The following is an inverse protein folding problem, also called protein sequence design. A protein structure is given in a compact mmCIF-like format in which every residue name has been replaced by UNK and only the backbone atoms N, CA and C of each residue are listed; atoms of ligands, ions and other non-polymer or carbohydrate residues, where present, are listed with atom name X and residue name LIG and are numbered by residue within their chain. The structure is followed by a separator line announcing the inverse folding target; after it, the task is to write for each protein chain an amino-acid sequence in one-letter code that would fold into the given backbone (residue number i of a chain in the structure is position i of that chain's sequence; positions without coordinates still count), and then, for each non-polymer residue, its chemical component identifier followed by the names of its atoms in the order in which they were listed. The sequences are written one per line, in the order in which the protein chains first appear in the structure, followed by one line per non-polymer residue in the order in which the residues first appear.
data_IF_421573838582
#
_entry.id   IF_421573838582
#
_cell.length_a   1.000
_cell.length_b   1.000
_cell.length_c   1.000
_cell.angle_alpha   90.00
_cell.angle_beta   90.00
_cell.angle_gamma   90.00
#
_symmetry.space_group_name_H-M   'P 1'
#
loop_
_entity.id
_entity.type
_entity.pdbx_description
1 polymer ?
#
# COMPACT_ATOMS: atom_id res chain seq x y z
N UNK A 1 -17.75 -7.50 14.90
CA UNK A 1 -16.90 -6.41 14.57
C UNK A 1 -16.37 -5.97 13.36
N UNK A 2 -16.48 -4.40 12.87
CA UNK A 2 -15.90 -4.20 11.60
C UNK A 2 -14.15 -4.22 11.13
N UNK A 3 -13.69 -5.18 10.19
CA UNK A 3 -12.28 -5.55 10.05
C UNK A 3 -12.35 -4.45 8.79
N UNK A 4 -11.02 -4.05 9.28
CA UNK A 4 -10.31 -2.90 8.39
C UNK A 4 -9.61 -3.66 7.01
N UNK A 5 -9.95 -2.58 6.01
CA UNK A 5 -9.35 -3.52 4.80
C UNK A 5 -7.99 -2.31 4.21
N UNK A 6 -7.11 -3.65 3.85
CA UNK A 6 -6.37 -2.80 2.97
C UNK A 6 -6.05 -3.35 1.77
N UNK A 7 -5.66 -2.81 1.08
CA UNK A 7 -5.31 -2.70 -0.56
C UNK A 7 -3.88 -3.18 -0.63
N UNK A 8 -3.96 -4.18 -0.93
CA UNK A 8 -2.35 -5.07 -1.21
C UNK A 8 -1.68 -4.74 -3.26
N UNK A 9 -1.27 -4.07 -3.42
CA UNK A 9 -0.78 -4.04 -4.46
C UNK A 9 0.89 -4.29 -4.63
N UNK A 10 1.08 -5.42 -5.95
CA UNK A 10 2.37 -5.87 -6.27
C UNK A 10 2.18 -6.73 -7.12
N UNK A 11 2.82 -6.69 -8.19
CA UNK A 11 3.29 -7.09 -9.60
C UNK A 11 3.43 -8.22 -9.70
N UNK A 12 3.91 -8.91 -8.26
CA UNK A 12 4.73 -10.18 -8.11
C UNK A 12 3.53 -11.04 -7.45
N UNK A 13 2.87 -12.00 -7.95
CA UNK A 13 1.78 -13.01 -7.32
C UNK A 13 2.56 -13.27 -5.73
N UNK A 14 3.73 -14.26 -6.10
CA UNK A 14 4.24 -14.92 -4.97
C UNK A 14 4.37 -12.99 -3.81
N UNK A 15 5.13 -12.37 -3.72
CA UNK A 15 5.10 -11.40 -3.12
C UNK A 15 3.60 -10.65 -2.88
N UNK A 16 2.74 -10.73 -3.74
CA UNK A 16 1.52 -10.42 -3.18
C UNK A 16 0.59 -11.61 -2.26
N UNK A 17 0.99 -12.68 -2.28
CA UNK A 17 0.16 -13.88 -2.01
C UNK A 17 0.78 -14.14 -0.23
N UNK A 18 2.25 -13.38 0.02
CA UNK A 18 3.02 -13.49 0.98
C UNK A 18 2.61 -12.28 1.78
N UNK A 19 2.38 -11.08 1.41
CA UNK A 19 1.28 -9.50 1.95
C UNK A 19 0.50 -10.14 2.39
N UNK A 20 -0.45 -10.60 1.68
CA UNK A 20 -1.80 -11.19 2.21
C UNK A 20 -2.34 -12.10 3.34
N UNK A 21 -0.90 -13.22 2.99
CA UNK A 21 -1.35 -14.17 3.72
C UNK A 21 -0.72 -13.21 5.80
N UNK A 22 0.22 -12.59 5.75
CA UNK A 22 0.57 -11.56 6.87
C UNK A 22 -0.50 -11.06 7.24
N UNK A 23 -1.19 -10.30 6.26
CA UNK A 23 -2.20 -9.57 7.27
C UNK A 23 -3.22 -10.04 7.35
N UNK A 24 -4.04 -11.02 6.32
CA UNK A 24 -4.66 -12.06 6.76
C UNK A 24 -4.51 -12.23 8.24
N UNK A 25 -3.77 -12.87 8.80
CA UNK A 25 -3.32 -13.09 9.83
C UNK A 25 -3.40 -12.44 11.10
N UNK A 26 -3.04 -11.25 10.51
CA UNK A 26 -3.26 -10.40 11.70
C UNK A 26 -4.80 -9.20 11.66
N UNK A 27 -5.50 -9.93 11.32
CA UNK A 27 -6.98 -9.83 11.42
C UNK A 27 -7.64 -8.77 9.89
N UNK A 28 -6.46 -8.43 9.67
CA UNK A 28 -7.27 -7.39 8.45
C UNK A 28 -8.16 -8.16 7.14
N UNK A 29 -9.05 -7.72 6.44
CA UNK A 29 -9.66 -8.07 5.07
C UNK A 29 -8.42 -7.20 3.79
N UNK A 30 -8.30 -8.30 3.28
CA UNK A 30 -6.99 -7.92 2.01
C UNK A 30 -8.06 -7.85 0.64
N UNK A 31 -7.72 -7.03 0.02
CA UNK A 31 -8.17 -6.38 -1.15
C UNK A 31 -6.86 -6.82 -2.25
N UNK A 32 -6.83 -7.17 -3.10
CA UNK A 32 -5.44 -7.45 -3.55
C UNK A 32 -5.76 -6.65 -5.14
N UNK A 33 -4.60 -6.21 -5.61
CA UNK A 33 -4.67 -5.66 -6.89
C UNK A 33 -2.99 -6.28 -7.43
N UNK A 34 -2.73 -6.16 -9.03
CA UNK A 34 -2.04 -6.67 -9.40
C UNK A 34 -0.98 -5.80 -9.83
N UNK A 35 -1.88 -4.11 -10.09
CA UNK A 35 -0.84 -2.70 -10.47
C UNK A 35 -1.36 -1.98 -9.95
N UNK A 36 -1.13 -0.04 -10.64
CA UNK A 36 -1.20 0.32 -9.93
C UNK A 36 -2.81 0.88 -10.48
N UNK A 37 -2.97 0.86 -11.55
CA UNK A 37 -4.28 0.80 -12.41
C UNK A 37 -4.79 -0.14 -11.75
N UNK A 38 -5.03 -1.15 -11.92
CA UNK A 38 -5.99 -2.26 -11.38
C UNK A 38 -6.20 -1.86 -9.70
N UNK A 39 -5.22 -1.12 -9.17
CA UNK A 39 -5.44 -0.68 -7.48
C UNK A 39 -6.50 0.41 -7.77
N UNK A 40 -6.39 1.24 -8.50
CA UNK A 40 -7.12 2.47 -8.93
C UNK A 40 -8.76 2.04 -8.98
N UNK A 41 -8.89 1.01 -9.87
CA UNK A 41 -10.41 0.10 -9.80
C UNK A 41 -10.76 -0.23 -9.07
N UNK A 42 -9.84 -0.78 -7.85
CA UNK A 42 -10.41 -1.44 -6.69
C UNK A 42 -10.75 -0.57 -5.84
N UNK A 43 -9.64 0.65 -5.52
CA UNK A 43 -10.14 1.49 -4.82
C UNK A 43 -11.75 2.31 -4.71
N UNK A 44 -11.87 2.26 -6.42
CA UNK A 44 -13.48 2.86 -6.29
C UNK A 44 -14.42 2.38 -6.00
N UNK A 45 -14.14 0.61 -5.80
CA UNK A 45 -15.36 -0.47 -5.79
C UNK A 45 -15.40 -1.11 -4.52
N UNK A 46 -14.05 -0.92 -3.31
CA UNK A 46 -14.26 -0.85 -2.11
C UNK A 46 -13.87 -0.21 -1.25
N UNK A 47 -14.30 -0.43 0.09
CA UNK A 47 -13.89 0.52 1.08
C UNK A 47 -12.67 0.06 1.65
N UNK A 48 -11.84 1.37 1.38
CA UNK A 48 -10.23 0.77 1.96
C UNK A 48 -9.84 1.82 2.88
N UNK A 49 -9.17 1.41 4.12
CA UNK A 49 -8.92 1.91 5.27
C UNK A 49 -7.61 2.24 4.82
N UNK A 50 -6.51 1.47 4.30
CA UNK A 50 -5.56 1.74 4.09
C UNK A 50 -4.97 0.85 2.88
N UNK A 51 -3.32 1.79 1.89
CA UNK A 51 -3.11 1.20 0.67
C UNK A 51 -1.79 0.72 1.43
N UNK A 52 -1.09 -0.24 1.19
CA UNK A 52 0.14 -0.65 0.78
C UNK A 52 0.52 -1.35 -0.58
N UNK A 53 1.28 -0.46 -0.74
CA UNK A 53 1.64 -0.79 -3.15
C UNK A 53 3.12 -0.29 -2.89
N UNK A 54 3.56 -1.67 -3.49
CA UNK A 54 4.86 -1.85 -4.25
C UNK A 54 5.17 -0.25 -5.20
N UNK A 55 6.90 0.24 -4.82
CA UNK A 55 6.72 1.12 -5.90
C UNK A 55 7.40 0.66 -7.19
N UNK A 56 7.65 -0.62 -7.45
CA UNK A 56 8.03 -0.49 -8.76
C UNK A 56 6.93 -1.91 -9.57
N UNK A 57 6.49 -1.15 -10.08
CA UNK A 57 5.19 -2.07 -11.02
C UNK A 57 5.02 -1.58 -12.58
N UNK A 58 4.66 -2.19 -13.20
CA UNK A 58 4.11 -1.81 -14.71
C UNK A 58 3.20 -0.60 -14.55
N UNK A 59 3.57 0.21 -15.62
CA UNK A 59 1.73 1.07 -16.05
C UNK A 59 2.28 2.68 -14.97
N UNK A 60 1.90 1.93 -13.43
CA UNK A 60 1.51 2.92 -12.29
C UNK A 60 2.53 2.35 -11.50
N UNK A 61 3.85 3.28 -11.16
CA UNK A 61 4.28 3.01 -9.51
C UNK A 61 3.90 3.18 -8.34
N UNK A 62 4.05 2.77 -7.68
CA UNK A 62 3.51 3.06 -5.96
C UNK A 62 3.33 4.59 -5.75
N UNK A 63 4.30 5.66 -6.10
CA UNK A 63 4.63 6.91 -6.37
C UNK A 63 3.52 7.91 -6.76
N UNK A 64 3.09 7.29 -8.17
CA UNK A 64 2.45 7.52 -9.29
C UNK A 64 0.58 7.03 -8.56
N UNK A 65 0.33 5.79 -8.39
CA UNK A 65 -0.59 5.83 -7.45
C UNK A 65 -0.88 6.36 -6.54
N UNK A 66 0.08 6.62 -5.70
CA UNK A 66 -0.06 7.71 -3.93
C UNK A 66 -0.39 9.11 -4.55
N UNK A 67 0.28 9.73 -5.65
CA UNK A 67 -0.71 11.04 -6.19
C UNK A 67 -1.83 10.88 -6.83
N UNK A 68 -2.18 9.65 -7.46
CA UNK A 68 -3.91 9.83 -8.27
C UNK A 68 -4.47 9.67 -7.41
N UNK A 69 -4.44 8.77 -6.40
CA UNK A 69 -5.06 8.38 -4.82
C UNK A 69 -5.75 9.41 -4.33
N UNK A 70 -4.40 10.35 -3.51
CA UNK A 70 -4.62 11.75 -3.26
C UNK A 70 -5.29 12.61 -4.00
N UNK A 71 -5.69 12.81 -5.30
CA UNK A 71 -6.75 13.59 -6.06
C UNK A 71 -8.02 13.28 -5.35
N UNK A 72 -8.14 12.20 -5.35
CA UNK A 72 -9.42 11.41 -5.29
C UNK A 72 -9.99 11.92 -3.82
N UNK A 73 -10.88 12.38 -3.64
CA UNK A 73 -11.53 12.91 -2.18
C UNK A 73 -11.93 11.89 -1.44
N UNK A 74 -12.10 11.01 -1.30
CA UNK A 74 -12.51 9.43 -1.02
C UNK A 74 -11.35 9.11 0.08
N UNK A 75 -9.73 9.30 -0.81
CA UNK A 75 -7.94 9.05 -0.23
C UNK A 75 -7.55 10.29 0.07
N UNK A 76 -8.00 10.84 0.53
CA UNK A 76 -7.00 11.98 0.70
C UNK A 76 -6.27 11.88 2.27
N UNK A 77 -6.85 11.50 3.06
CA UNK A 77 -6.29 10.99 4.41
C UNK A 77 -6.06 9.35 4.75
N UNK A 78 -6.26 8.37 3.28
CA UNK A 78 -6.10 7.57 4.01
C UNK A 78 -4.84 6.94 4.23
N UNK A 79 -3.72 6.33 5.20
CA UNK A 79 -2.74 6.24 5.08
C UNK A 79 -2.27 5.11 4.01
N UNK A 80 -1.25 5.59 3.60
CA UNK A 80 -0.68 4.80 2.09
C UNK A 80 0.92 4.97 2.46
N UNK A 81 1.55 3.63 2.19
CA UNK A 81 2.62 2.92 3.07
C UNK A 81 3.05 2.49 1.56
N UNK A 82 4.06 2.87 1.17
CA UNK A 82 5.16 2.19 -0.04
C UNK A 82 6.04 1.28 -0.05
N UNK A 83 6.21 0.24 -0.41
CA UNK A 83 7.19 -0.85 0.06
C UNK A 83 8.14 -1.20 -1.17
N UNK A 84 9.27 -1.28 -1.02
CA UNK A 84 10.20 -1.10 -2.02
C UNK A 84 11.58 -1.64 -1.85
N UNK A 85 12.37 -1.66 -2.51
CA UNK A 85 13.99 -2.68 -2.44
C UNK A 85 15.11 -1.44 -2.83
N UNK A 86 14.51 -0.17 -2.76
CA UNK A 86 15.20 1.49 -2.57
C UNK A 86 15.17 2.30 -1.24
N UNK A 87 15.71 2.78 -1.19
CA UNK A 87 15.77 3.35 0.12
C UNK A 87 16.60 4.45 0.12
N UNK A 88 17.15 5.37 -1.05
CA UNK A 88 17.49 6.09 -1.05
C UNK A 88 16.38 7.93 -0.30
N UNK A 89 17.74 8.37 -0.52
CA UNK A 89 16.61 10.04 -0.29
C UNK A 89 15.98 10.30 -1.14
N UNK A 90 16.20 10.57 -1.86
CA UNK A 90 15.32 10.89 -3.06
C UNK A 90 14.54 10.26 -3.39
N UNK A 91 14.10 9.42 -3.42
CA UNK A 91 12.66 8.08 -3.63
C UNK A 91 12.06 8.45 -3.17
N UNK A 92 12.42 8.17 -1.06
CA UNK A 92 11.67 8.86 0.19
C UNK A 92 11.13 10.15 -0.25
N UNK A 93 11.67 11.13 -0.27
CA UNK A 93 11.97 12.39 -1.01
C UNK A 93 10.17 12.93 -1.92
N UNK A 94 10.40 11.36 -2.90
CA UNK A 94 9.34 11.95 -4.33
C UNK A 94 8.56 11.25 -3.33
N UNK A 95 7.83 10.33 -2.48
CA UNK A 95 7.05 9.52 -1.91
C UNK A 95 5.92 10.10 -0.95
N UNK A 96 7.33 11.09 -0.16
CA UNK A 96 6.37 12.06 0.55
C UNK A 96 6.01 13.11 0.22
N UNK A 97 6.01 13.75 -1.17
CA UNK A 97 6.15 14.97 -1.59
C UNK A 97 4.72 14.37 -2.65
N UNK A 98 4.79 13.19 -2.90
CA UNK A 98 3.16 12.52 -3.47
C UNK A 98 1.86 12.18 -2.74
N UNK A 99 2.69 11.92 -1.45
CA UNK A 99 1.56 12.31 -0.12
C UNK A 99 1.54 10.48 0.36
N UNK A 100 2.43 10.29 0.32
CA UNK A 100 2.67 8.80 1.61
C UNK A 100 2.85 9.08 2.73
N UNK A 101 2.37 8.32 3.09
CA UNK A 101 2.22 8.32 4.93
C UNK A 101 3.61 7.79 5.47
N UNK A 102 4.01 6.75 4.50
CA UNK A 102 5.38 5.90 5.26
C UNK A 102 5.99 4.97 4.21
N UNK A 103 7.03 4.39 4.46
CA UNK A 103 7.73 4.15 3.20
C UNK A 103 8.53 2.78 4.28
N UNK A 104 8.41 1.52 3.43
CA UNK A 104 9.18 0.39 4.01
C UNK A 104 10.13 -0.36 3.08
N UNK A 105 10.94 -0.96 3.55
CA UNK A 105 12.23 -1.47 2.55
C UNK A 105 12.37 -2.81 2.46
N UNK A 106 12.43 -3.65 1.23
CA UNK A 106 11.97 -5.14 1.62
C UNK A 106 13.54 -5.75 1.35
N UNK A 107 13.96 -6.91 1.75
CA UNK A 107 12.76 -7.53 2.37
C UNK A 107 12.35 -7.15 3.72
N UNK A 108 10.50 -7.29 3.68
CA UNK A 108 10.39 -7.04 5.47
C UNK A 108 10.22 -7.52 6.34
N UNK A 109 9.96 -7.12 7.48
CA UNK A 109 10.06 -8.44 8.58
C UNK A 109 8.52 -8.37 8.87
N UNK A 110 7.37 -9.62 8.93
CA UNK A 110 6.37 -9.48 9.09
C UNK A 110 5.58 -9.06 10.21
N UNK A 111 6.49 -8.89 11.27
CA UNK A 111 6.48 -8.20 12.31
C UNK A 111 6.34 -6.65 12.51
N UNK A 112 7.45 -6.35 11.87
CA UNK A 112 7.69 -4.81 11.72
C UNK A 112 6.78 -3.96 10.83
N UNK A 113 6.29 -4.89 9.49
CA UNK A 113 4.91 -4.50 8.78
C UNK A 113 3.75 -4.34 9.55
N UNK A 114 3.30 -5.42 10.90
CA UNK A 114 1.82 -4.96 11.06
C UNK A 114 2.44 -4.39 12.41
N UNK A 115 3.52 -3.60 12.71
CA UNK A 115 3.82 -2.45 13.66
C UNK A 115 3.47 -1.41 12.98
N UNK A 116 3.86 -1.41 12.24
CA UNK A 116 3.89 0.38 11.12
C UNK A 116 2.45 0.37 11.10
N UNK A 117 1.73 -0.55 10.17
CA UNK A 117 0.36 -0.64 10.16
C UNK A 117 -0.80 -0.15 11.01
N UNK A 118 -0.22 -0.78 12.36
CA UNK A 118 -1.37 -0.59 13.42
C UNK A 118 -1.24 0.71 14.07
N UNK A 119 0.09 1.38 13.62
CA UNK A 119 0.61 2.81 14.07
C UNK A 119 -0.17 4.27 13.23
N UNK A 120 -0.47 3.45 11.85
CA UNK A 120 -1.09 4.30 11.06
C UNK A 120 -1.98 4.31 10.60
N UNK A 121 -3.09 2.83 10.75
CA UNK A 121 -4.26 2.70 10.30
C UNK A 121 -5.72 3.47 11.18
N UNK A 122 -6.43 3.73 11.22
CA UNK A 122 -7.53 4.38 11.89
C UNK A 122 -8.81 3.67 12.01
#
# INVERSE_FOLDING_TARGET
PYMQSILAVDDSPSMRKMVSFTLTGAGYHVVEAVDGQDALEKAETHNIDLVLADQNMPRLDGIGLTRKLREHPKFKTIPILILTTESSDQMKQAGRTAGATGWLVKPFDPNRLIEVIQKVIR
#
